data_IF_277193540169
#
_entry.id   IF_277193540169
#
_cell.length_a   1.000
_cell.length_b   1.000
_cell.length_c   1.000
_cell.angle_alpha   90.00
_cell.angle_beta   90.00
_cell.angle_gamma   90.00
#
_symmetry.space_group_name_H-M   'P 1'
#
loop_
_entity.id
_entity.type
_entity.pdbx_description
1 polymer ?
#
# COMPACT_ATOMS: atom_id res chain seq x y z
N UNK A 1 12.21 13.80 23.47
CA UNK A 1 12.86 12.25 22.50
C UNK A 1 11.95 11.04 22.69
N UNK A 2 10.84 11.05 23.41
CA UNK A 2 10.10 10.19 22.95
C UNK A 2 8.92 10.24 21.92
N UNK A 3 8.62 11.72 21.74
CA UNK A 3 7.82 11.51 20.41
C UNK A 3 8.52 11.03 18.82
N UNK A 4 9.82 11.15 18.90
CA UNK A 4 10.40 10.83 17.71
C UNK A 4 10.98 9.44 17.64
N UNK A 5 10.67 8.52 18.61
CA UNK A 5 10.36 7.21 18.35
C UNK A 5 9.22 6.31 18.17
N UNK A 6 8.16 7.78 18.35
CA UNK A 6 6.68 7.24 17.67
C UNK A 6 6.39 7.27 16.03
N UNK A 7 7.23 8.04 15.46
CA UNK A 7 7.01 8.75 14.10
C UNK A 7 7.69 7.62 13.28
N UNK A 8 8.71 6.67 13.58
CA UNK A 8 8.64 5.22 12.86
C UNK A 8 7.70 3.82 12.96
N UNK A 9 7.01 4.26 13.80
CA UNK A 9 6.02 2.98 14.09
C UNK A 9 4.66 3.13 14.34
N UNK A 10 4.55 4.72 14.83
CA UNK A 10 2.71 5.18 14.83
C UNK A 10 2.07 4.13 15.69
N UNK A 11 2.67 3.51 16.84
CA UNK A 11 1.29 2.60 17.01
C UNK A 11 1.02 3.00 18.57
N UNK A 12 1.86 4.11 19.50
CA UNK A 12 1.22 4.26 20.09
C UNK A 12 0.23 5.59 20.63
N UNK A 13 0.11 6.27 19.57
CA UNK A 13 -0.70 7.14 19.93
C UNK A 13 -1.98 6.90 18.68
N UNK A 14 -3.18 6.90 18.40
CA UNK A 14 -4.42 6.59 17.80
C UNK A 14 -4.38 7.88 16.35
N UNK A 15 -4.20 8.69 17.48
CA UNK A 15 -4.42 10.10 16.98
C UNK A 15 -3.43 10.22 15.66
N UNK A 16 -1.85 10.01 16.16
CA UNK A 16 -0.65 9.72 15.43
C UNK A 16 -0.27 8.86 14.47
N UNK A 17 -1.00 7.29 14.78
CA UNK A 17 -0.39 6.43 13.72
C UNK A 17 -0.39 6.71 12.47
N UNK A 18 0.22 5.69 11.70
CA UNK A 18 0.20 5.45 10.43
C UNK A 18 -1.11 4.97 10.07
N UNK A 19 -1.77 5.17 9.29
CA UNK A 19 -3.23 4.97 8.82
C UNK A 19 -3.27 3.53 7.99
N UNK A 20 -1.70 3.39 6.95
CA UNK A 20 -1.27 2.28 6.27
C UNK A 20 -0.60 1.82 6.83
N UNK A 21 -0.54 0.49 6.78
CA UNK A 21 0.15 -0.45 7.17
C UNK A 21 0.43 -1.70 6.37
N UNK A 22 1.96 -1.46 5.83
CA UNK A 22 2.38 -2.21 4.83
C UNK A 22 2.70 -3.83 5.33
N UNK A 23 2.17 -4.73 4.67
CA UNK A 23 2.67 -6.68 4.67
C UNK A 23 3.59 -6.50 3.61
N UNK A 24 4.70 -6.85 3.78
CA UNK A 24 6.12 -7.82 2.72
C UNK A 24 6.39 -8.77 2.62
N UNK A 25 6.81 -9.34 1.77
CA UNK A 25 7.29 -10.92 1.76
C UNK A 25 7.61 -11.50 3.40
N UNK A 26 8.98 -10.54 3.77
CA UNK A 26 9.23 -11.31 4.76
C UNK A 26 8.95 -10.97 6.45
N UNK A 27 7.06 -10.40 6.24
CA UNK A 27 6.55 -9.65 7.53
C UNK A 27 7.31 -9.32 8.59
N UNK A 28 8.44 -8.65 8.70
CA UNK A 28 9.27 -7.91 9.66
C UNK A 28 8.63 -7.24 10.34
N UNK A 29 7.93 -7.91 11.75
CA UNK A 29 7.52 -7.01 12.62
C UNK A 29 5.74 -6.86 12.97
N UNK A 30 5.38 -7.70 11.26
CA UNK A 30 3.68 -8.06 11.33
C UNK A 30 3.36 -8.48 12.27
N UNK A 31 2.87 -7.87 13.35
CA UNK A 31 1.74 -8.68 14.65
C UNK A 31 0.42 -8.18 14.75
N UNK A 32 -0.32 -8.89 15.39
CA UNK A 32 -1.85 -8.99 15.53
C UNK A 32 -1.99 -7.57 16.09
N UNK A 33 -1.32 -6.89 16.81
CA UNK A 33 -0.95 -4.99 17.14
C UNK A 33 -1.23 -4.33 16.61
N UNK A 34 0.17 -4.38 15.49
CA UNK A 34 0.19 -3.76 14.02
C UNK A 34 -0.98 -3.99 13.09
N UNK A 35 -1.47 -5.00 12.95
CA UNK A 35 -2.74 -5.38 12.09
C UNK A 35 -3.95 -4.60 12.33
N UNK A 36 -4.33 -4.52 14.01
CA UNK A 36 -5.44 -4.12 14.35
C UNK A 36 -5.14 -2.53 14.85
N UNK A 37 -4.46 -2.06 14.27
CA UNK A 37 -3.91 -0.48 14.43
C UNK A 37 -3.88 -0.03 13.22
N UNK A 38 -4.71 -0.02 11.77
CA UNK A 38 -4.69 -0.07 10.57
C UNK A 38 -5.91 0.24 10.29
N UNK A 39 -6.17 1.73 9.30
CA UNK A 39 -7.27 1.91 8.12
C UNK A 39 -7.09 1.27 7.21
N UNK A 40 -5.63 0.65 6.87
CA UNK A 40 -5.65 0.41 5.22
C UNK A 40 -4.27 -0.95 5.81
N UNK A 41 -4.38 -2.13 5.31
CA UNK A 41 -3.08 -3.01 5.24
C UNK A 41 -2.93 -2.95 3.84
N UNK A 42 -1.69 -3.08 3.53
CA UNK A 42 -0.81 -3.07 2.13
C UNK A 42 -0.33 -4.60 1.67
N UNK A 43 -1.10 -5.21 1.14
CA UNK A 43 0.20 -6.25 0.69
C UNK A 43 0.88 -5.50 -0.65
N UNK A 44 2.61 -5.70 -0.31
CA UNK A 44 3.39 -4.92 -1.38
C UNK A 44 3.76 -6.05 -1.55
N UNK A 45 4.07 -6.48 -3.31
CA UNK A 45 4.30 -7.75 -4.20
C UNK A 45 5.75 -6.89 -4.50
N UNK A 46 5.62 -5.81 -5.11
CA UNK A 46 7.04 -5.21 -5.52
C UNK A 46 7.02 -3.52 -4.97
N UNK A 47 8.51 -3.07 -5.38
CA UNK A 47 8.68 -1.46 -5.59
C UNK A 47 8.72 -1.36 -7.04
N UNK A 48 8.31 0.38 -7.67
CA UNK A 48 8.68 0.60 -8.78
C UNK A 48 9.99 0.77 -9.28
N UNK A 49 10.85 1.21 -8.61
CA UNK A 49 12.45 1.15 -8.96
C UNK A 49 13.29 -0.06 -9.03
N UNK A 50 12.46 -1.34 -8.12
CA UNK A 50 13.22 -2.87 -8.30
C UNK A 50 12.19 -3.49 -8.20
N UNK A 51 11.70 -3.57 -9.72
CA UNK A 51 10.46 -4.84 -9.35
C UNK A 51 10.94 -6.29 -9.82
N UNK A 52 11.79 -7.01 -9.31
CA UNK A 52 12.45 -8.02 -9.23
C UNK A 52 13.08 -8.43 -8.06
N UNK A 53 13.34 -7.45 -7.20
CA UNK A 53 14.83 -7.22 -6.08
C UNK A 53 14.05 -7.74 -5.09
N UNK A 54 13.02 -7.48 -4.35
CA UNK A 54 12.31 -7.97 -3.35
C UNK A 54 13.10 -6.46 -2.10
N UNK A 55 12.55 -6.11 -0.49
CA UNK A 55 12.56 -5.50 -0.23
C UNK A 55 14.32 -5.38 0.84
N UNK A 56 14.78 -4.24 1.29
CA UNK A 56 15.94 -4.64 1.59
C UNK A 56 16.25 -3.34 2.87
N UNK A 57 16.58 -3.46 3.74
CA UNK A 57 17.38 -2.44 4.80
C UNK A 57 18.58 -3.03 5.42
N UNK A 58 19.52 -1.96 5.25
CA UNK A 58 20.76 -2.27 4.86
C UNK A 58 20.83 -2.50 6.91
N UNK A 59 22.03 -3.14 7.67
CA UNK A 59 22.63 -3.23 8.81
C UNK A 59 22.54 -2.35 9.38
N UNK A 60 23.54 -1.08 9.10
CA UNK A 60 23.79 -0.05 9.51
C UNK A 60 22.54 1.01 9.96
N UNK A 61 21.27 0.77 9.31
CA UNK A 61 20.08 1.13 9.94
C UNK A 61 18.97 0.16 10.92
N UNK A 62 20.10 -0.91 11.13
CA UNK A 62 18.94 -1.81 12.30
C UNK A 62 19.49 -1.34 13.39
N UNK A 63 19.41 -0.65 14.21
CA UNK A 63 19.19 -0.13 15.55
C UNK A 63 18.83 -1.15 16.35
N UNK A 64 19.00 -1.40 17.88
CA UNK A 64 18.29 -2.14 18.72
C UNK A 64 16.59 -2.00 18.47
N UNK A 65 16.34 -0.73 19.12
CA UNK A 65 14.91 -0.58 18.34
C UNK A 65 14.64 -1.66 17.35
N UNK A 66 14.80 -1.02 16.38
CA UNK A 66 14.55 -1.75 14.77
C UNK A 66 14.57 -3.24 14.93
N UNK A 67 15.80 -3.61 15.36
CA UNK A 67 15.94 -5.25 15.37
C UNK A 67 14.70 -5.64 16.49
N UNK A 68 14.72 -5.14 17.73
CA UNK A 68 13.58 -5.56 18.64
C UNK A 68 12.14 -5.54 17.91
N UNK A 69 11.66 -4.57 17.21
CA UNK A 69 10.02 -3.91 15.99
C UNK A 69 10.45 -5.13 15.29
N UNK A 70 11.28 -5.34 14.63
CA UNK A 70 11.50 -6.52 13.43
C UNK A 70 12.26 -7.94 14.37
N UNK A 71 11.44 -8.48 14.98
CA UNK A 71 12.49 -9.08 15.32
C UNK A 71 13.78 -10.52 14.88
N UNK A 72 14.65 -9.79 15.01
CA UNK A 72 16.25 -9.76 14.21
C UNK A 72 17.10 -9.03 15.25
N UNK A 73 17.89 -9.25 15.05
CA UNK A 73 19.65 -8.98 15.44
C UNK A 73 20.29 -7.80 15.00
N UNK A 74 20.55 -6.56 15.96
CA UNK A 74 21.34 -5.20 15.69
C UNK A 74 22.31 -5.28 14.75
N UNK A 75 22.53 -4.95 13.50
CA UNK A 75 23.47 -4.43 12.76
C UNK A 75 23.33 -5.21 11.42
N UNK A 76 22.76 -6.40 11.89
CA UNK A 76 22.50 -7.59 10.97
C UNK A 76 21.47 -6.54 9.61
N UNK A 77 21.42 -6.86 8.26
CA UNK A 77 21.19 -6.29 7.14
C UNK A 77 19.49 -7.23 7.28
N UNK A 78 18.38 -6.72 6.99
CA UNK A 78 16.69 -7.18 6.76
C UNK A 78 16.61 -7.45 5.42
N UNK A 79 16.74 -8.53 4.78
CA UNK A 79 16.17 -8.73 3.12
C UNK A 79 14.69 -9.80 3.16
N UNK A 80 13.74 -8.85 2.74
CA UNK A 80 12.51 -9.20 1.75
C UNK A 80 12.69 -10.04 0.83
N UNK A 81 12.42 -11.35 0.78
CA UNK A 81 12.44 -12.36 -0.50
C UNK A 81 11.70 -11.41 -1.39
N UNK A 82 11.90 -11.49 -2.80
CA UNK A 82 10.39 -11.26 -3.92
C UNK A 82 9.59 -12.18 -3.76
N UNK A 83 8.44 -11.37 -3.61
CA UNK A 83 7.29 -12.50 -3.23
C UNK A 83 6.58 -13.64 -4.20
N UNK A 84 7.60 -14.02 -4.76
CA UNK A 84 7.58 -15.55 -5.50
C UNK A 84 8.01 -17.00 -4.60
N UNK A 85 8.49 -16.26 -3.80
CA UNK A 85 9.26 -17.26 -2.93
C UNK A 85 7.92 -17.56 -1.67
N UNK A 86 6.65 -16.61 -1.83
CA UNK A 86 5.68 -16.84 -0.53
C UNK A 86 4.51 -16.69 -1.39
N UNK A 87 3.92 -15.80 -2.91
CA UNK A 87 2.83 -16.01 -3.24
C UNK A 87 3.09 -16.70 -4.89
N UNK A 88 2.84 -17.61 -5.30
CA UNK A 88 2.87 -17.88 -6.60
C UNK A 88 1.68 -18.01 -7.76
N UNK A 89 0.43 -17.69 -6.97
CA UNK A 89 -0.74 -17.73 -8.14
C UNK A 89 -1.54 -16.72 -7.17
N UNK A 90 -2.80 -16.24 -8.22
CA UNK A 90 -4.10 -15.63 -7.72
C UNK A 90 -4.33 -15.94 -6.44
N UNK A 91 -4.73 -17.25 -6.04
CA UNK A 91 -5.50 -17.85 -4.94
C UNK A 91 -4.22 -17.73 -3.77
N UNK A 92 -3.06 -17.56 -3.81
CA UNK A 92 -2.52 -17.38 -2.42
C UNK A 92 -2.69 -16.10 -2.41
N UNK A 93 -2.82 -14.84 -3.34
CA UNK A 93 -3.17 -13.66 -2.84
C UNK A 93 -4.24 -13.74 -2.69
N UNK A 94 -5.38 -14.11 -2.93
CA UNK A 94 -7.12 -14.37 -2.68
C UNK A 94 -6.50 -15.03 -0.70
N UNK A 95 -5.90 -15.68 -0.62
CA UNK A 95 -6.10 -16.51 0.31
C UNK A 95 -5.39 -15.29 1.48
N UNK A 96 -4.53 -14.80 1.23
CA UNK A 96 -3.74 -13.54 1.78
C UNK A 96 -4.71 -12.56 2.48
N UNK A 97 -5.31 -11.75 1.52
CA UNK A 97 -6.30 -10.85 1.72
C UNK A 97 -7.39 -11.26 2.48
N UNK A 98 -7.90 -12.46 2.22
CA UNK A 98 -8.58 -13.34 3.30
C UNK A 98 -8.17 -12.66 4.56
N UNK A 99 -6.92 -13.61 5.22
CA UNK A 99 -6.42 -13.65 6.05
C UNK A 99 -6.13 -12.16 6.99
N UNK A 100 -5.82 -10.80 6.53
CA UNK A 100 -5.51 -9.71 6.54
C UNK A 100 -6.95 -9.39 6.60
N UNK A 101 -8.45 -9.41 6.17
CA UNK A 101 -9.11 -9.12 6.68
C UNK A 101 -9.83 -9.80 7.57
N UNK A 102 -9.77 -10.69 7.81
CA UNK A 102 -9.68 -11.71 8.91
C UNK A 102 -9.14 -11.05 10.03
N UNK A 103 -7.92 -10.53 10.16
CA UNK A 103 -6.99 -10.03 11.07
C UNK A 103 -7.54 -8.52 11.30
N UNK A 104 -8.09 -7.97 10.18
CA UNK A 104 -8.84 -6.37 10.75
C UNK A 104 -9.77 -6.31 9.49
N UNK A 105 -10.83 -6.58 10.05
CA UNK A 105 -12.22 -6.57 9.19
C UNK A 105 -12.97 -4.99 8.71
N UNK A 106 -12.05 -4.11 9.53
CA UNK A 106 -12.49 -2.39 9.15
C UNK A 106 -11.37 -1.83 8.12
N UNK A 107 -10.49 -2.25 7.99
CA UNK A 107 -9.48 -2.18 7.33
C UNK A 107 -9.40 -2.21 5.88
N UNK A 108 -9.60 -1.62 5.19
CA UNK A 108 -9.59 -1.71 3.32
C UNK A 108 -7.92 -2.14 3.27
N UNK A 109 -8.05 -3.56 2.23
CA UNK A 109 -7.09 -4.07 1.90
C UNK A 109 -6.76 -3.78 0.38
N UNK A 110 -5.43 -3.53 0.53
CA UNK A 110 -4.69 -2.71 -0.81
C UNK A 110 -3.64 -3.53 -0.98
N UNK A 111 -3.38 -4.14 -2.33
CA UNK A 111 -2.14 -4.65 -3.05
C UNK A 111 -1.34 -3.69 -4.03
N UNK A 112 -0.03 -4.08 -3.86
CA UNK A 112 1.03 -3.09 -4.87
C UNK A 112 1.62 -3.58 -5.73
N UNK A 113 1.00 -3.28 -6.93
CA UNK A 113 1.54 -4.14 -8.15
C UNK A 113 2.82 -2.60 -8.58
N UNK A 114 3.50 -2.87 -9.60
CA UNK A 114 4.41 -1.94 -10.29
C UNK A 114 3.72 -1.94 -11.43
N UNK A 115 4.47 -0.82 -12.37
CA UNK A 115 4.07 -0.83 -13.70
C UNK A 115 4.45 -1.47 -14.49
N UNK A 116 4.47 -2.14 -15.21
CA UNK A 116 5.08 -3.37 -16.35
C UNK A 116 4.10 -3.65 -17.27
N UNK A 117 4.73 -4.39 -18.57
CA UNK A 117 3.96 -5.04 -19.00
C UNK A 117 2.94 -6.10 -18.57
N UNK A 118 1.61 -6.31 -18.46
CA UNK A 118 1.00 -7.04 -18.30
C UNK A 118 0.44 -6.82 -17.25
N UNK A 119 0.63 -5.81 -16.38
CA UNK A 119 0.29 -5.42 -14.83
C UNK A 119 -1.86 -5.36 -15.13
N UNK A 120 -1.66 -5.14 -15.90
CA UNK A 120 -3.32 -5.31 -16.22
C UNK A 120 -3.93 -6.31 -16.20
N UNK A 121 -3.37 -7.38 -16.58
CA UNK A 121 -3.92 -8.70 -16.54
C UNK A 121 -3.43 -9.32 -14.87
N UNK A 122 -2.41 -9.32 -14.43
CA UNK A 122 -2.35 -9.05 -12.97
C UNK A 122 -2.86 -8.66 -11.87
N UNK A 123 -3.49 -7.55 -12.57
CA UNK A 123 -4.66 -6.58 -11.81
C UNK A 123 -5.92 -6.96 -11.55
N UNK A 124 -6.16 -7.52 -12.96
CA UNK A 124 -7.48 -8.32 -13.15
C UNK A 124 -7.91 -9.30 -12.15
N UNK A 125 -6.82 -10.26 -11.69
CA UNK A 125 -6.42 -11.03 -11.08
C UNK A 125 -6.67 -11.14 -9.58
N UNK A 126 -6.07 -10.04 -9.38
CA UNK A 126 -5.84 -9.25 -7.53
C UNK A 126 -7.37 -8.78 -7.29
N UNK A 127 -7.90 -8.07 -8.84
CA UNK A 127 -9.39 -7.78 -8.03
C UNK A 127 -10.69 -9.15 -8.21
N UNK A 128 -10.55 -9.76 -8.57
CA UNK A 128 -11.25 -11.02 -8.88
C UNK A 128 -11.12 -11.75 -7.32
N UNK A 129 -9.36 -11.42 -7.00
CA UNK A 129 -9.01 -12.11 -5.66
C UNK A 129 -9.71 -11.25 -4.47
N UNK A 130 -10.22 -10.20 -4.68
CA UNK A 130 -11.64 -9.49 -3.75
C UNK A 130 -10.43 -7.96 -3.15
N UNK A 131 -9.11 -7.82 -3.95
CA UNK A 131 -9.01 -6.41 -2.82
C UNK A 131 -9.85 -5.53 -2.50
N UNK A 132 -9.69 -4.63 -1.87
CA UNK A 132 -10.43 -3.16 -1.94
C UNK A 132 -9.56 -1.80 -2.59
N UNK A 133 -8.64 -1.98 -3.07
CA UNK A 133 -7.54 -1.33 -3.30
C UNK A 133 -6.70 -1.75 -4.24
N UNK A 134 -6.10 -1.26 -4.88
CA UNK A 134 -4.70 -1.57 -5.87
C UNK A 134 -3.69 -0.18 -6.09
N UNK A 135 -3.14 -0.38 -5.88
CA UNK A 135 -1.47 0.50 -6.30
C UNK A 135 -0.98 0.27 -7.62
N UNK A 136 -0.45 0.80 -8.58
CA UNK A 136 0.68 0.81 -9.36
C UNK A 136 1.74 1.89 -8.84
N UNK A 137 2.69 1.19 -8.90
CA UNK A 137 4.06 1.74 -8.59
C UNK A 137 4.43 2.40 -10.22
N UNK A 138 5.31 3.16 -10.03
CA UNK A 138 6.30 3.79 -11.27
C UNK A 138 7.36 3.34 -10.98
N UNK A 139 8.45 3.84 -11.83
CA UNK A 139 9.99 3.26 -11.54
C UNK A 139 9.99 4.03 -10.74
N UNK A 140 10.29 5.33 -10.64
CA UNK A 140 10.29 6.59 -9.65
C UNK A 140 9.98 5.94 -8.16
N UNK A 141 8.89 5.67 -8.09
CA UNK A 141 8.77 4.54 -6.65
C UNK A 141 10.03 3.66 -5.84
N UNK A 142 10.34 3.86 -4.55
CA UNK A 142 10.69 3.32 -3.43
C UNK A 142 12.19 3.47 -3.92
N UNK A 143 12.89 4.38 -4.52
CA UNK A 143 13.83 4.70 -4.93
C UNK A 143 15.13 5.04 -3.65
N UNK A 144 14.77 5.03 -2.68
CA UNK A 144 15.33 5.47 -1.34
C UNK A 144 15.85 4.48 -0.76
N UNK A 145 16.04 3.10 -1.20
CA UNK A 145 16.42 1.73 -1.08
C UNK A 145 17.00 1.01 -2.20
N UNK A 146 16.99 1.83 -3.13
CA UNK A 146 16.75 0.73 -4.33
C UNK A 146 18.67 1.11 -4.97
N UNK A 147 19.43 0.17 -5.25
CA UNK A 147 20.51 0.45 -5.86
C UNK A 147 20.43 1.18 -7.54
N UNK A 148 21.67 2.28 -7.80
CA UNK A 148 21.49 2.95 -8.48
C UNK A 148 21.23 3.08 -9.91
N UNK A 149 21.88 1.65 -10.08
CA UNK A 149 21.54 0.75 -11.48
C UNK A 149 20.44 0.32 -11.55
N UNK A 150 19.66 0.02 -10.63
CA UNK A 150 17.84 -0.43 -10.79
C UNK A 150 17.42 0.93 -10.96
N UNK A 151 17.37 1.74 -10.39
CA UNK A 151 17.04 3.45 -10.27
C UNK A 151 16.70 4.07 -11.92
N UNK A 152 18.35 3.36 -12.44
CA UNK A 152 18.57 4.37 -14.18
C UNK A 152 17.59 3.53 -15.07
N UNK A 153 17.62 2.06 -14.63
CA UNK A 153 17.47 1.03 -15.44
C UNK A 153 16.39 -0.19 -15.41
N UNK A 154 15.66 -0.22 -14.35
CA UNK A 154 14.67 -1.36 -14.29
C UNK A 154 12.69 -0.49 -14.22
N UNK A 155 11.56 -0.93 -14.20
CA UNK A 155 11.08 -0.44 -13.88
C UNK A 155 10.63 0.40 -15.06
N UNK A 156 8.81 0.68 -14.97
CA UNK A 156 7.85 1.53 -16.17
C UNK A 156 7.42 2.84 -15.81
N UNK A 157 7.31 4.11 -16.47
CA UNK A 157 6.31 5.05 -15.93
C UNK A 157 5.20 4.24 -15.21
N UNK A 158 4.50 5.26 -14.39
CA UNK A 158 3.51 4.92 -13.67
C UNK A 158 1.95 5.19 -14.89
N UNK A 159 2.47 6.04 -15.78
CA UNK A 159 1.29 6.45 -17.07
C UNK A 159 0.87 5.28 -17.55
N UNK A 160 1.82 4.45 -17.99
CA UNK A 160 1.80 3.21 -19.01
C UNK A 160 1.15 2.52 -18.39
N UNK A 161 1.22 1.91 -16.77
CA UNK A 161 0.86 0.76 -16.09
C UNK A 161 -1.10 1.47 -15.40
N UNK A 162 -0.59 2.49 -14.95
CA UNK A 162 -2.15 3.00 -14.53
C UNK A 162 -3.27 2.86 -16.06
N UNK A 163 -2.51 3.42 -17.10
CA UNK A 163 -3.84 3.16 -18.32
C UNK A 163 -3.89 1.89 -18.52
N UNK A 164 -2.83 0.75 -18.49
CA UNK A 164 -3.37 -0.43 -18.81
C UNK A 164 -4.21 -0.94 -18.04
N UNK A 165 -4.00 -0.93 -16.35
CA UNK A 165 -4.64 -1.53 -16.10
C UNK A 165 -5.99 -0.99 -15.59
N UNK A 166 -6.16 0.46 -16.12
CA UNK A 166 -7.72 1.28 -16.18
C UNK A 166 -8.55 0.39 -17.45
N UNK A 167 -7.95 0.46 -18.51
CA UNK A 167 -8.51 -0.33 -19.40
C UNK A 167 -9.01 -1.67 -19.42
N UNK A 168 -7.93 -2.27 -18.63
CA UNK A 168 -8.31 -4.10 -18.60
C UNK A 168 -9.46 -4.51 -17.58
N UNK A 169 -9.13 -3.27 -16.51
CA UNK A 169 -10.40 -3.16 -15.69
C UNK A 169 -11.62 -2.97 -15.96
N UNK A 170 -12.18 -2.54 -17.02
CA UNK A 170 -13.06 -1.51 -17.65
C UNK A 170 -13.50 -2.60 -18.50
N UNK A 171 -12.59 -2.61 -19.49
CA UNK A 171 -13.04 -4.41 -20.69
C UNK A 171 -13.44 -5.70 -19.93
N UNK A 172 -13.06 -5.60 -18.77
CA UNK A 172 -13.65 -6.87 -17.76
C UNK A 172 -14.66 -6.66 -16.92
N UNK A 173 -15.35 -5.96 -16.54
CA UNK A 173 -16.42 -5.29 -15.96
C UNK A 173 -15.83 -5.53 -14.43
N UNK A 174 -14.92 -4.96 -14.44
CA UNK A 174 -13.82 -5.34 -12.70
C UNK A 174 -13.59 -3.92 -12.16
N UNK A 175 -13.72 -2.94 -12.63
CA UNK A 175 -13.40 -1.21 -12.35
C UNK A 175 -14.10 -0.40 -11.14
N UNK A 176 -15.26 -1.04 -11.12
CA UNK A 176 -16.42 -0.88 -10.43
C UNK A 176 -15.73 -1.36 -8.96
N UNK A 177 -14.95 -2.74 -8.63
CA UNK A 177 -15.09 -3.65 -7.44
C UNK A 177 -13.96 -2.77 -6.52
N UNK A 178 -12.98 -1.95 -7.28
CA UNK A 178 -11.63 -1.84 -6.85
C UNK A 178 -10.99 -0.26 -7.07
N UNK A 179 -10.59 0.66 -6.05
CA UNK A 179 -10.22 1.94 -5.94
C UNK A 179 -8.85 1.97 -6.38
N UNK A 180 -8.35 2.79 -7.53
CA UNK A 180 -7.21 2.42 -8.06
C UNK A 180 -6.48 3.88 -7.51
N UNK A 181 -5.00 3.63 -7.20
CA UNK A 181 -4.21 4.36 -7.03
C UNK A 181 -3.10 4.14 -7.88
N UNK A 182 -2.16 5.33 -8.20
CA UNK A 182 -0.73 5.35 -8.46
C UNK A 182 -0.25 5.98 -7.72
N UNK A 183 1.24 5.53 -7.80
CA UNK A 183 2.90 6.72 -7.24
C UNK A 183 3.86 6.52 -8.29
N UNK A 184 5.07 7.22 -8.01
CA UNK A 184 5.75 7.08 -9.02
C UNK A 184 6.48 8.36 -8.99
N UNK A 185 5.97 9.71 -7.90
CA UNK A 185 6.74 10.51 -8.26
C UNK A 185 5.85 11.93 -8.58
N UNK A 186 4.15 11.67 -8.59
CA UNK A 186 3.47 12.62 -8.85
C UNK A 186 3.96 13.99 -7.92
N UNK A 187 3.90 15.63 -8.19
CA UNK A 187 4.59 16.58 -7.33
C UNK A 187 3.30 17.65 -7.56
N UNK A 188 2.27 17.82 -8.56
CA UNK A 188 2.02 18.91 -8.76
C UNK A 188 0.16 18.30 -9.24
N UNK A 189 -0.25 19.22 -9.41
CA UNK A 189 -2.09 19.10 -9.50
C UNK A 189 -2.26 18.48 -10.81
N UNK A 190 -1.39 19.44 -11.54
CA UNK A 190 -1.02 18.42 -13.31
C UNK A 190 -1.14 17.30 -13.37
N UNK A 191 0.15 16.54 -12.49
CA UNK A 191 0.09 15.26 -12.42
C UNK A 191 -1.00 14.11 -12.10
N UNK A 192 -1.65 15.25 -11.09
CA UNK A 192 -2.87 14.01 -10.59
C UNK A 192 -4.38 14.38 -11.41
N UNK A 193 -4.42 15.66 -12.11
CA UNK A 193 -4.97 15.10 -13.82
C UNK A 193 -5.33 14.30 -14.51
N UNK A 194 -3.46 14.41 -14.60
CA UNK A 194 -3.27 12.88 -16.09
C UNK A 194 -3.79 11.71 -15.41
N UNK A 195 -3.14 11.66 -13.57
CA UNK A 195 -3.28 10.50 -13.13
C UNK A 195 -5.09 9.79 -13.22
N UNK A 196 -5.97 10.70 -13.19
CA UNK A 196 -7.17 10.73 -13.23
C UNK A 196 -7.62 10.56 -14.50
N UNK A 197 -7.86 10.99 -15.37
CA UNK A 197 -7.61 11.17 -16.78
C UNK A 197 -7.28 9.70 -17.01
N UNK A 198 -6.28 8.83 -17.09
CA UNK A 198 -5.42 7.59 -17.39
C UNK A 198 -6.10 6.53 -16.37
N UNK A 199 -7.32 7.10 -15.42
CA UNK A 199 -7.61 5.88 -14.89
C UNK A 199 -7.54 5.95 -12.98
N UNK A 200 -6.57 6.55 -12.54
CA UNK A 200 -6.62 6.91 -10.79
C UNK A 200 -7.45 7.50 -10.34
N UNK A 201 -7.68 6.99 -9.28
CA UNK A 201 -9.00 7.74 -8.06
C UNK A 201 -8.33 8.02 -7.18
N UNK A 202 -7.09 7.57 -6.48
CA UNK A 202 -5.78 8.06 -5.37
C UNK A 202 -4.50 8.32 -6.10
N UNK A 203 -3.73 8.77 -5.62
CA UNK A 203 -2.24 9.80 -6.10
C UNK A 203 -1.43 9.49 -4.32
N UNK A 204 -0.54 8.64 -4.61
CA UNK A 204 0.86 8.54 -3.77
C UNK A 204 1.83 9.39 -3.92
N UNK A 205 1.77 10.28 -3.08
CA UNK A 205 3.02 11.55 -3.26
C UNK A 205 4.14 11.00 -2.00
N UNK A 206 5.58 11.16 -1.96
CA UNK A 206 6.32 10.76 -1.33
C UNK A 206 7.57 11.79 -1.49
N UNK A 207 7.98 11.83 -3.24
CA UNK A 207 9.39 13.15 -2.98
C UNK A 207 8.93 14.21 -2.70
N UNK A 208 8.25 14.52 -3.02
CA UNK A 208 7.72 16.50 -2.85
C UNK A 208 6.97 16.75 -1.35
N UNK A 209 6.26 15.95 -1.20
CA UNK A 209 6.29 15.91 0.95
C UNK A 209 7.91 16.07 0.89
N UNK A 210 8.42 15.10 1.13
CA UNK A 210 9.85 15.12 1.70
C UNK A 210 10.91 16.39 1.05
N UNK A 211 10.45 17.26 -0.30
CA UNK A 211 11.33 18.33 -0.50
C UNK A 211 10.45 19.38 0.51
N UNK A 212 9.64 19.70 0.91
CA UNK A 212 9.01 20.13 1.77
C UNK A 212 9.30 20.32 2.74
N UNK A 213 9.67 19.19 3.42
CA UNK A 213 10.38 19.20 4.99
C UNK A 213 12.30 19.45 4.68
N UNK A 214 12.69 19.43 3.30
CA UNK A 214 14.36 20.19 3.67
C UNK A 214 14.84 19.32 2.81
N UNK A 215 14.53 18.16 2.32
CA UNK A 215 15.44 16.93 1.23
C UNK A 215 15.78 17.78 0.24
N UNK A 216 17.33 17.82 -0.02
CA UNK A 216 18.36 18.35 -1.25
C UNK A 216 18.36 17.81 -2.22
N UNK A 217 17.64 16.05 -2.08
CA UNK A 217 17.68 15.02 -3.22
C UNK A 217 18.79 14.68 -2.98
N UNK A 218 19.79 14.67 -2.59
CA UNK A 218 21.04 14.09 -2.63
C UNK A 218 21.24 12.45 -3.12
N UNK A 219 20.08 11.87 -2.64
CA UNK A 219 20.22 10.02 -3.00
C UNK A 219 21.11 9.48 -2.53
N UNK A 220 21.55 10.02 -0.88
CA UNK A 220 22.47 9.13 0.11
C UNK A 220 21.43 8.75 1.14
N UNK A 221 19.87 8.09 1.11
CA UNK A 221 19.39 7.60 2.01
C UNK A 221 19.52 6.19 1.89
N UNK A 222 20.18 5.73 1.28
CA UNK A 222 20.39 4.09 1.50
C UNK A 222 21.49 3.93 2.16
N UNK A 223 22.44 4.90 2.42
CA UNK A 223 23.63 4.75 2.79
C UNK A 223 23.78 5.35 4.72
N UNK A 224 22.38 5.70 4.96
CA UNK A 224 22.45 6.06 6.60
C UNK A 224 22.55 7.81 6.53
N UNK A 225 23.54 8.10 5.50
CA UNK A 225 24.51 9.46 5.54
C UNK A 225 23.53 10.58 5.24
N UNK A 226 22.27 10.68 5.09
CA UNK A 226 21.02 11.98 5.01
C UNK A 226 21.84 13.28 5.65
N UNK A 227 22.34 13.86 4.83
CA UNK A 227 22.90 15.57 5.40
C UNK A 227 22.13 16.08 6.17
N UNK A 228 20.62 16.17 5.47
CA UNK A 228 19.76 17.32 6.18
C UNK A 228 18.65 16.61 7.52
N UNK A 229 19.32 15.31 8.11
CA UNK A 229 18.52 14.31 9.02
C UNK A 229 17.00 13.80 8.79
N UNK A 230 16.50 13.32 7.57
CA UNK A 230 15.34 13.20 7.00
C UNK A 230 15.24 11.57 7.18
N UNK A 231 16.27 11.37 6.34
CA UNK A 231 16.29 9.44 6.18
C UNK A 231 17.59 9.09 6.93
N UNK A 232 17.95 9.03 7.83
CA UNK A 232 18.76 8.85 8.70
C UNK A 232 18.57 8.01 10.25
N UNK A 233 19.39 6.83 10.57
CA UNK A 233 19.20 6.92 12.06
C UNK A 233 20.13 7.27 12.96
N UNK A 234 21.31 7.91 12.48
CA UNK A 234 22.13 8.52 12.78
C UNK A 234 21.55 9.81 13.36
N UNK A 235 21.92 9.69 15.25
CA UNK A 235 21.49 10.43 16.07
C UNK A 235 21.67 11.78 15.85
N UNK A 236 23.14 12.46 15.54
CA UNK A 236 23.62 13.73 15.45
C UNK A 236 23.11 14.03 14.20
N UNK A 237 23.24 13.29 12.80
CA UNK A 237 22.41 13.76 11.50
C UNK A 237 21.16 13.80 11.71
N UNK A 238 20.25 13.32 12.74
CA UNK A 238 18.88 13.67 12.65
C UNK A 238 19.12 15.25 13.53
N UNK A 239 19.46 15.41 14.22
CA UNK A 239 19.13 17.04 14.84
C UNK A 239 18.87 18.02 14.28
N UNK A 240 19.99 17.67 12.85
CA UNK A 240 19.47 19.16 11.26
C UNK A 240 18.21 18.89 10.69
N UNK A 241 17.30 18.13 11.17
CA UNK A 241 15.79 18.13 10.57
C UNK A 241 15.20 19.35 11.05
N UNK A 242 14.58 19.59 10.37
CA UNK A 242 14.43 21.28 10.47
C UNK A 242 12.80 21.39 10.02
N UNK A 243 12.39 20.43 9.56
CA UNK A 243 10.65 20.20 8.06
C UNK A 243 9.82 20.55 9.76
N UNK A 244 8.62 20.85 9.14
CA UNK A 244 7.37 21.08 9.84
C UNK A 244 6.19 20.80 8.96
N UNK A 245 5.47 20.41 9.73
CA UNK A 245 4.45 19.31 9.66
C UNK A 245 3.24 20.38 8.59
N UNK A 246 3.37 21.46 8.68
CA UNK A 246 2.59 22.39 8.14
C UNK A 246 3.16 22.76 6.97
N UNK A 247 4.60 22.53 6.70
CA UNK A 247 4.89 22.66 5.27
C UNK A 247 4.28 21.41 4.00
N UNK A 248 4.06 20.30 4.60
CA UNK A 248 3.44 19.41 3.85
C UNK A 248 2.05 19.62 3.75
N UNK A 249 1.45 19.82 4.54
CA UNK A 249 -0.14 20.68 4.56
C UNK A 249 -0.53 21.44 3.76
N UNK A 250 0.09 22.60 3.63
CA UNK A 250 0.68 23.87 2.63
C UNK A 250 0.78 23.47 1.18
N UNK A 251 1.90 22.42 1.31
CA UNK A 251 1.97 21.76 -0.53
C UNK A 251 0.98 21.19 -0.95
N UNK A 252 -0.15 19.91 -0.22
CA UNK A 252 -0.74 19.48 -0.79
C UNK A 252 -1.95 20.39 -0.97
N UNK A 253 -2.33 21.63 -0.05
CA UNK A 253 -3.47 22.41 -0.70
C UNK A 253 -3.28 23.03 -1.83
N UNK A 254 -1.78 23.21 -2.17
CA UNK A 254 -1.63 24.12 -3.53
C UNK A 254 -1.74 22.74 -4.65
N UNK A 255 -1.38 21.65 -4.26
CA UNK A 255 -1.61 20.55 -5.15
C UNK A 255 -3.33 20.41 -5.47
N UNK A 256 -4.23 20.83 -4.57
CA UNK A 256 -5.30 20.60 -4.31
C UNK A 256 -6.08 22.01 -5.71
N UNK A 257 -5.27 22.88 -5.16
CA UNK A 257 -5.80 24.15 -5.75
C UNK A 257 -5.33 24.59 -7.43
N UNK A 258 -4.46 23.82 -7.27
CA UNK A 258 -4.12 23.53 -9.11
C UNK A 258 -4.53 22.92 -9.78
N UNK A 259 -5.11 21.64 -9.39
CA UNK A 259 -5.93 20.70 -9.90
C UNK A 259 -7.16 21.66 -9.54
N UNK A 260 -7.89 22.08 -8.65
CA UNK A 260 -8.98 22.97 -9.18
C UNK A 260 -9.41 23.47 -10.33
N UNK A 261 -8.25 24.44 -10.49
CA UNK A 261 -7.48 25.34 -11.32
C UNK A 261 -7.66 24.67 -12.50
N UNK A 262 -7.15 23.50 -12.88
CA UNK A 262 -7.24 22.88 -14.30
C UNK A 262 -8.67 22.15 -14.83
N UNK A 263 -9.42 21.75 -13.74
CA UNK A 263 -10.35 21.12 -13.72
C UNK A 263 -11.47 21.92 -14.30
N UNK A 264 -11.19 23.37 -13.72
CA UNK A 264 -12.46 24.86 -14.11
C UNK A 264 -12.19 25.27 -15.40
N UNK A 265 -10.70 24.82 -16.00
CA UNK A 265 -10.50 25.04 -17.19
C UNK A 265 -10.95 24.46 -17.88
N UNK A 266 -10.94 22.89 -17.59
CA UNK A 266 -11.72 21.87 -18.68
C UNK A 266 -13.04 21.51 -18.13
N UNK A 267 -13.72 22.32 -17.59
CA UNK A 267 -15.21 22.41 -17.39
C UNK A 267 -15.75 21.23 -16.84
N UNK A 268 -15.21 20.55 -15.88
CA UNK A 268 -15.11 19.39 -15.02
C UNK A 268 -15.78 19.63 -13.45
N UNK A 269 -16.54 19.25 -13.45
CA UNK A 269 -16.82 19.44 -11.64
C UNK A 269 -16.28 18.56 -10.63
N UNK A 270 -16.28 17.35 -10.91
CA UNK A 270 -15.67 16.15 -9.73
C UNK A 270 -14.34 15.59 -10.40
N UNK A 271 -13.76 15.19 -9.56
CA UNK A 271 -12.86 14.06 -10.11
C UNK A 271 -13.43 13.24 -10.66
N UNK A 272 -14.05 12.45 -10.18
CA UNK A 272 -15.16 11.36 -10.74
C UNK A 272 -15.05 11.29 -12.23
N UNK A 273 -16.32 12.83 -12.81
CA UNK A 273 -16.04 12.78 -14.09
C UNK A 273 -14.66 13.16 -14.98
N UNK A 274 -13.65 13.39 -14.04
CA UNK A 274 -12.07 13.35 -15.06
C UNK A 274 -11.47 11.77 -15.24
N UNK A 275 -12.26 11.08 -14.50
CA UNK A 275 -11.57 9.53 -14.47
C UNK A 275 -11.74 8.84 -15.99
N UNK A 276 -11.12 8.65 -16.46
CA UNK A 276 -10.88 7.83 -17.80
C UNK A 276 -11.14 8.54 -19.16
N UNK A 277 -11.07 10.17 -19.47
CA UNK A 277 -11.55 10.97 -19.99
C UNK A 277 -9.80 11.55 -20.74
N UNK A 278 -9.47 10.07 -21.07
CA UNK A 278 -8.17 10.36 -22.43
C UNK A 278 -8.35 11.15 -23.22
N UNK A 279 -9.92 11.51 -23.94
CA UNK A 279 -10.45 12.75 -24.73
C UNK A 279 -9.76 14.21 -24.89
N UNK A 280 -9.55 14.17 -23.07
CA UNK A 280 -8.49 15.85 -22.83
C UNK A 280 -7.29 15.70 -22.73
N UNK A 281 -6.48 14.36 -22.98
CA UNK A 281 -5.15 14.54 -23.39
C UNK A 281 -4.71 14.49 -24.98
N UNK A 282 -4.40 15.43 -25.43
CA UNK A 282 -3.43 15.46 -26.52
C UNK A 282 -1.69 15.63 -26.47
N UNK A 283 -1.33 15.05 -27.45
CA UNK A 283 0.48 14.56 -27.60
C UNK A 283 0.37 15.63 -28.10
N UNK A 284 1.66 16.89 -27.05
CA UNK A 284 1.93 18.03 -27.90
C UNK A 284 3.25 17.93 -28.94
N UNK A 285 2.91 18.73 -30.04
CA UNK A 285 4.02 18.41 -31.08
C UNK A 285 5.00 19.58 -31.37
N UNK A 286 5.13 20.23 -29.94
CA UNK A 286 6.29 21.31 -29.89
C UNK A 286 7.37 20.59 -29.11
N UNK A 287 7.36 19.93 -28.75
CA UNK A 287 8.54 19.33 -27.94
C UNK A 287 9.35 18.78 -29.03
N UNK A 288 10.69 19.45 -29.82
CA UNK A 288 11.50 18.58 -30.46
C UNK A 288 12.66 18.33 -30.19
N UNK A 289 12.38 16.90 -29.68
CA UNK A 289 13.32 16.27 -28.96
C UNK A 289 13.24 14.76 -29.43
N UNK A 290 15.00 14.67 -30.11
CA UNK A 290 15.12 13.17 -30.85
C UNK A 290 14.72 12.10 -30.45
N UNK A 291 14.04 11.82 -29.33
CA UNK A 291 13.42 10.76 -28.68
C UNK A 291 12.24 10.76 -28.99
N UNK A 292 11.73 11.74 -29.57
CA UNK A 292 9.93 11.74 -30.06
C UNK A 292 9.97 10.88 -31.00
N UNK A 293 10.94 11.03 -31.98
CA UNK A 293 10.49 9.96 -33.15
C UNK A 293 10.27 8.67 -32.41
N UNK A 294 9.75 8.04 -33.13
CA UNK A 294 9.21 6.57 -33.25
C UNK A 294 8.47 6.33 -31.64
N UNK A 295 8.20 7.35 -30.83
CA UNK A 295 7.52 7.61 -29.56
C UNK A 295 5.75 7.26 -30.07
N UNK A 296 5.00 6.02 -30.14
CA UNK A 296 3.52 6.55 -30.45
C UNK A 296 2.81 6.26 -28.42
N UNK A 297 1.84 7.43 -28.20
CA UNK A 297 1.50 6.85 -27.38
C UNK A 297 -0.25 7.17 -27.13
N UNK A 298 -0.38 6.78 -28.50
CA UNK A 298 -2.22 6.54 -28.84
C UNK A 298 -2.53 5.10 -28.18
N UNK A 299 -2.29 4.12 -27.82
CA UNK A 299 -2.46 3.31 -26.66
C UNK A 299 -2.77 3.55 -25.62
N UNK A 300 -2.37 4.43 -24.85
CA UNK A 300 -2.92 4.99 -23.46
C UNK A 300 -3.33 6.22 -23.79
N UNK A 301 -3.88 6.45 -24.90
CA UNK A 301 -4.46 7.97 -24.83
C UNK A 301 -5.84 7.40 -25.69
N UNK A 302 -6.23 5.90 -26.10
CA UNK A 302 -7.82 4.92 -26.37
C UNK A 302 -8.09 5.01 -25.13
N UNK A 303 -9.99 5.58 -25.38
CA UNK A 303 -10.36 5.15 -24.17
C UNK A 303 -10.71 3.96 -24.16
N UNK A 304 -11.08 3.65 -22.59
CA UNK A 304 -11.13 2.20 -22.13
C UNK A 304 -12.64 1.59 -22.96
N UNK A 305 -12.64 0.36 -23.70
CA UNK A 305 -13.22 -0.60 -24.51
C UNK A 305 -14.27 -0.76 -23.65
N UNK A 306 -15.76 -0.51 -23.57
CA UNK A 306 -17.09 -0.84 -22.57
C UNK A 306 -17.61 -2.30 -23.46
N UNK A 307 -17.12 -3.79 -22.79
CA UNK A 307 -17.64 -4.59 -23.02
C UNK A 307 -18.87 -5.15 -22.85
N UNK A 308 -19.57 -4.57 -21.49
CA UNK A 308 -20.21 -4.67 -20.93
C UNK A 308 -21.27 -3.26 -21.01
N UNK A 309 -22.60 -2.99 -20.92
CA UNK A 309 -23.32 -1.87 -21.44
C UNK A 309 -23.12 -1.16 -20.01
N UNK A 310 -23.45 -1.74 -19.13
CA UNK A 310 -22.95 -1.07 -17.45
C UNK A 310 -21.93 -1.20 -16.71
N UNK A 311 -20.82 -1.40 -17.34
CA UNK A 311 -19.48 -1.18 -16.88
C UNK A 311 -19.36 0.60 -16.69
N UNK A 312 -19.19 0.44 -14.84
CA UNK A 312 -18.58 2.07 -14.54
C UNK A 312 -16.97 2.02 -14.78
N UNK A 313 -16.55 3.36 -14.76
CA UNK A 313 -15.14 3.45 -15.23
C UNK A 313 -14.59 4.03 -13.69
N UNK A 314 -14.92 4.02 -12.44
CA UNK A 314 -14.57 4.08 -11.38
C UNK A 314 -15.01 3.28 -9.80
N UNK A 315 -14.21 3.16 -8.78
CA UNK A 315 -15.10 2.54 -7.86
C UNK A 315 -16.37 2.59 -7.44
N UNK A 316 -17.33 2.06 -7.84
CA UNK A 316 -19.13 2.27 -7.11
C UNK A 316 -19.28 1.04 -6.00
N UNK A 317 -18.57 -0.14 -5.92
CA UNK A 317 -19.10 -1.29 -5.16
C UNK A 317 -18.03 -1.48 -4.41
N UNK A 318 -18.42 -2.40 -2.92
CA UNK A 318 -17.68 -2.67 -2.40
C UNK A 318 -17.10 -4.52 -2.28
N UNK A 319 -15.98 -4.52 -1.91
CA UNK A 319 -16.09 -5.84 -1.51
C UNK A 319 -16.71 -6.73 -0.72
N UNK A 320 -17.34 -7.95 -1.25
CA UNK A 320 -17.81 -9.27 0.06
C UNK A 320 -16.69 -10.11 -0.12
N UNK A 321 -16.62 -9.76 1.58
CA UNK A 321 -15.81 -10.79 2.07
C UNK A 321 -16.14 -12.13 2.83
N UNK A 322 -17.29 -12.29 2.61
CA UNK A 322 -18.26 -13.11 3.32
C UNK A 322 -17.91 -13.09 5.01
N UNK A 323 -17.42 -12.59 5.85
CA UNK A 323 -16.86 -12.98 7.22
C UNK A 323 -18.21 -12.86 8.65
N UNK A 324 -19.08 -12.56 7.58
CA UNK A 324 -20.15 -12.65 8.72
C UNK A 324 -20.44 -14.43 9.26
N UNK A 325 -20.26 -15.17 7.77
CA UNK A 325 -20.41 -16.36 8.30
C UNK A 325 -19.21 -17.52 9.27
N UNK A 326 -17.97 -16.89 9.38
CA UNK A 326 -17.02 -17.18 10.08
C UNK A 326 -17.39 -18.00 11.46
N UNK A 327 -17.44 -18.99 11.46
CA UNK A 327 -16.93 -19.64 13.01
C UNK A 327 -16.10 -18.31 14.07
N UNK A 328 -15.27 -17.79 13.97
CA UNK A 328 -14.88 -16.82 14.77
C UNK A 328 -15.84 -15.96 14.98
N UNK A 329 -16.60 -15.54 14.20
CA UNK A 329 -18.10 -14.36 14.58
C UNK A 329 -18.74 -14.92 15.46
N UNK A 330 -19.05 -16.20 15.65
CA UNK A 330 -20.09 -16.51 16.62
C UNK A 330 -19.17 -16.88 18.14
N UNK A 331 -17.93 -17.49 18.02
CA UNK A 331 -17.08 -17.67 19.10
C UNK A 331 -17.29 -15.91 19.88
N UNK A 332 -16.66 -14.97 19.00
CA UNK A 332 -16.36 -13.97 19.35
C UNK A 332 -17.48 -13.45 19.93
N UNK A 333 -19.06 -13.20 19.79
CA UNK A 333 -20.01 -13.18 19.83
C UNK A 333 -20.74 -13.53 21.20
N UNK A 334 -20.33 -14.74 21.68
CA UNK A 334 -20.64 -15.89 22.70
C UNK A 334 -19.61 -15.52 23.82
N UNK A 335 -18.26 -15.19 23.87
CA UNK A 335 -17.53 -14.85 24.62
C UNK A 335 -16.99 -13.49 24.63
N UNK A 336 -17.74 -12.64 24.04
CA UNK A 336 -17.48 -11.14 24.39
C UNK A 336 -17.02 -10.70 25.71
N UNK A 337 -18.33 -10.65 26.74
CA UNK A 337 -17.94 -10.54 28.05
C UNK A 337 -17.10 -10.94 28.69
N UNK A 338 -16.64 -12.34 28.53
CA UNK A 338 -15.42 -12.94 29.30
C UNK A 338 -14.07 -12.32 28.76
N UNK A 339 -14.10 -11.74 27.33
CA UNK A 339 -12.70 -10.89 26.93
C UNK A 339 -12.41 -9.77 27.81
N UNK A 340 -13.74 -8.77 27.60
CA UNK A 340 -13.87 -7.63 28.23
C UNK A 340 -13.49 -7.89 29.64
N UNK A 341 -13.98 -8.95 30.88
CA UNK A 341 -13.74 -9.18 32.24
C UNK A 341 -12.40 -9.71 32.29
N UNK A 342 -11.35 -9.94 31.17
CA UNK A 342 -10.30 -10.82 31.31
C UNK A 342 -10.65 -12.45 31.76
N UNK A 343 -11.51 -12.79 31.95
CA UNK A 343 -12.27 -14.46 32.56
C UNK A 343 -11.36 -15.17 31.56
N UNK A 344 -10.92 -16.42 32.28
CA UNK A 344 -10.63 -17.99 31.90
C UNK A 344 -11.56 -18.08 30.98
N UNK A 345 -11.63 -18.66 29.64
CA UNK A 345 -12.45 -19.64 28.80
C UNK A 345 -11.48 -20.65 28.36
N UNK A 346 -12.70 -21.67 28.81
CA UNK A 346 -12.03 -23.36 28.08
C UNK A 346 -13.57 -23.28 26.77
N UNK A 347 -12.96 -23.55 25.52
CA UNK A 347 -14.21 -23.84 24.82
C UNK A 347 -13.50 -25.04 23.41
N UNK A 348 -14.85 -25.95 23.37
CA UNK A 348 -14.41 -26.75 22.71
C UNK A 348 -14.86 -26.98 21.47
N UNK A 349 -14.15 -26.88 20.27
CA UNK A 349 -14.63 -26.77 18.82
C UNK A 349 -14.18 -27.60 17.99
N UNK A 350 -15.52 -28.12 17.20
CA UNK A 350 -14.73 -29.06 15.76
C UNK A 350 -14.20 -27.78 15.03
N UNK A 351 -12.77 -28.24 14.10
CA UNK A 351 -12.68 -27.40 13.20
C UNK A 351 -12.38 -28.50 12.16
N UNK A 352 -12.33 -27.65 11.03
CA UNK A 352 -12.03 -28.18 9.57
C UNK A 352 -11.64 -27.98 8.87
N UNK A 353 -10.95 -28.03 7.82
CA UNK A 353 -10.14 -27.33 6.69
C UNK A 353 -10.76 -26.03 5.71
N UNK A 354 -11.90 -25.86 5.93
CA UNK A 354 -12.53 -24.57 5.62
C UNK A 354 -12.69 -23.46 6.69
N UNK A 355 -12.17 -23.65 8.01
CA UNK A 355 -11.90 -22.83 8.79
C UNK A 355 -10.91 -22.08 8.58
N UNK A 356 -10.28 -21.59 7.64
CA UNK A 356 -8.89 -20.71 7.55
C UNK A 356 -8.73 -20.04 8.60
N UNK A 357 -7.66 -19.87 9.63
CA UNK A 357 -7.33 -18.13 10.21
C UNK A 357 -8.06 -18.51 11.06
N UNK A 358 -8.68 -19.32 11.99
CA UNK A 358 -9.52 -19.43 12.78
C UNK A 358 -8.93 -19.17 13.87
N UNK A 359 -9.42 -17.90 14.76
CA UNK A 359 -8.35 -17.45 16.14
C UNK A 359 -8.07 -16.52 15.85
N UNK A 360 -8.30 -16.21 14.63
CA UNK A 360 -7.57 -14.55 14.13
C UNK A 360 -8.29 -13.13 14.06
N UNK A 361 -10.05 -13.52 14.51
CA UNK A 361 -10.81 -12.35 14.43
C UNK A 361 -10.81 -12.59 16.02
N UNK A 362 -10.90 -13.53 16.58
CA UNK A 362 -10.51 -13.62 18.23
C UNK A 362 -9.29 -12.74 18.56
N UNK A 363 -8.37 -13.04 18.27
CA UNK A 363 -6.92 -12.51 18.04
C UNK A 363 -7.04 -10.49 18.19
N UNK A 364 -8.25 -10.28 17.19
CA UNK A 364 -8.24 -8.75 16.76
C UNK A 364 -8.94 -7.81 17.95
N UNK A 365 -10.33 -8.95 18.39
CA UNK A 365 -10.58 -8.02 19.19
C UNK A 365 -10.31 -8.31 20.84
N UNK A 366 -9.58 -9.41 21.26
CA UNK A 366 -8.33 -9.66 22.07
C UNK A 366 -7.45 -8.05 22.33
N UNK A 367 -6.94 -7.69 21.12
CA UNK A 367 -6.08 -6.58 20.71
C UNK A 367 -6.46 -5.41 20.87
N UNK A 368 -7.66 -5.18 20.16
CA UNK A 368 -8.18 -3.75 20.46
C UNK A 368 -8.61 -3.58 22.11
N UNK A 369 -9.29 -4.04 22.67
CA UNK A 369 -9.14 -3.96 23.92
C UNK A 369 -8.01 -3.74 25.30
N UNK A 370 -7.24 -5.12 24.92
CA UNK A 370 -5.88 -5.45 26.10
C UNK A 370 -4.81 -4.46 25.49
N UNK A 371 -4.46 -4.04 23.90
CA UNK A 371 -3.05 -4.07 23.59
C UNK A 371 -1.96 -4.79 23.22
N UNK A 372 -1.25 -4.32 22.86
CA UNK A 372 0.35 -5.18 22.11
C UNK A 372 0.14 -6.72 23.14
N UNK A 373 0.12 -6.17 24.34
CA UNK A 373 0.93 -7.31 25.59
C UNK A 373 -0.26 -8.39 26.13
N UNK A 374 -1.39 -8.03 25.45
CA UNK A 374 -3.08 -9.29 25.98
C UNK A 374 -2.61 -10.55 24.98
N UNK A 375 -1.64 -10.54 23.96
CA UNK A 375 -1.66 -11.65 23.18
C UNK A 375 -0.77 -12.72 23.79
N UNK A 376 0.20 -12.85 24.88
CA UNK A 376 1.42 -13.62 25.51
C UNK A 376 0.46 -14.45 25.88
N UNK A 377 -0.86 -14.29 26.46
CA UNK A 377 -1.38 -15.42 27.13
C UNK A 377 -2.37 -16.16 26.38
N UNK A 378 -2.52 -15.99 24.63
CA UNK A 378 -3.51 -17.52 24.24
C UNK A 378 -3.02 -18.36 23.45
N UNK A 379 -2.42 -19.31 24.35
CA UNK A 379 -2.07 -20.62 23.77
C UNK A 379 -3.20 -21.59 22.27
N UNK A 380 -3.32 -21.23 21.63
CA UNK A 380 -4.07 -22.51 20.66
C UNK A 380 -3.22 -23.53 20.74
N UNK A 381 -3.52 -24.86 21.30
CA UNK A 381 -3.77 -25.94 21.64
C UNK A 381 -4.21 -26.53 20.74
N UNK A 382 -3.75 -26.81 18.95
CA UNK A 382 -4.23 -27.77 18.53
C UNK A 382 -4.43 -29.17 18.95
N UNK A 383 -5.18 -30.04 19.24
CA UNK A 383 -4.77 -31.89 19.28
C UNK A 383 -3.75 -31.87 17.76
N UNK A 384 -2.89 -32.04 18.35
CA UNK A 384 -2.26 -32.99 17.28
C UNK A 384 -2.98 -34.51 17.41
N UNK A 385 -3.89 -34.51 15.91
CA UNK A 385 -4.15 -36.40 15.32
C UNK A 385 -2.91 -36.55 14.86
N UNK A 386 -2.44 -37.57 15.71
CA UNK A 386 -1.61 -38.90 15.44
C UNK A 386 -2.52 -39.33 13.97
N UNK A 387 -2.18 -39.37 13.23
CA UNK A 387 -2.86 -40.12 12.11
C UNK A 387 -2.10 -41.41 12.05
#
# INVERSE_FOLDING_TARGET
SSHRRQRQMCIRDRSKRSAIKQVASGRFGVTMWYLTNSDELQIKIAQGAKPGEGGELPGTKVDDYIAKIRHSTPGVGLISPPPHHDIYSIEDIAQLIHDLKNANRSSRISVKLVSEIGVGTIAAGVVKAKTDHLVIAGHDGGTGASPLTSIKHAGLPWELGIAETHQTLVMNNLRSRVVLQTDGQPKTGRDVAIAAILGAEEFGFSTAPLVTLGCIMMRKCHLNTCPVGIATQDKELRKKFHGSPENVVNYLFMVAKELRMIMAKLGVKSLNELIGRVDLLEMEDALNHWKRDGLDLSKILTPAQKVFKDTEVYNTQKQNHNLKKSMDMSLVRAIKNNIIRKQKINVNLKIGNTNRVFGTILSNEVSKIWGANAVSYTHLTLPTMRT
#
